data_IF_005807824535
#
_entry.id   IF_005807824535
#
_cell.length_a   1.000
_cell.length_b   1.000
_cell.length_c   1.000
_cell.angle_alpha   90.00
_cell.angle_beta   90.00
_cell.angle_gamma   90.00
#
_symmetry.space_group_name_H-M   'P 1'
#
loop_
_entity.id
_entity.type
_entity.pdbx_description
1 polymer ?
#
# COMPACT_ATOMS: atom_id res chain seq x y z
N UNK A 1 -11.17 3.33 19.52
CA UNK A 1 -8.99 3.23 19.12
C UNK A 1 -8.95 2.81 21.03
N UNK A 2 -9.54 2.02 21.45
CA UNK A 2 -8.99 1.41 22.75
C UNK A 2 -7.58 1.48 22.99
N UNK A 3 -6.82 1.33 21.79
CA UNK A 3 -5.27 0.86 21.81
C UNK A 3 -4.36 2.01 22.07
N UNK A 4 -4.86 3.17 21.05
CA UNK A 4 -4.35 4.59 21.27
C UNK A 4 -4.59 5.07 22.38
N UNK A 5 -5.83 4.84 23.26
CA UNK A 5 -6.43 5.51 25.00
C UNK A 5 -5.03 4.49 25.61
N UNK A 6 -4.47 3.08 25.34
CA UNK A 6 -3.72 2.79 25.88
C UNK A 6 -2.30 2.59 25.85
N UNK A 7 -1.65 3.54 24.93
CA UNK A 7 -0.56 4.06 24.65
C UNK A 7 -0.54 5.22 24.89
N UNK A 8 -1.72 6.07 25.95
CA UNK A 8 -1.15 7.59 26.44
C UNK A 8 -1.84 7.21 27.82
N UNK A 9 -1.58 6.29 28.21
CA UNK A 9 -2.01 5.87 29.60
C UNK A 9 -0.99 6.28 30.91
N UNK A 10 -1.67 6.88 31.37
CA UNK A 10 -0.29 8.20 32.84
C UNK A 10 0.10 6.73 33.72
N UNK A 11 -0.17 5.82 33.58
CA UNK A 11 0.57 4.98 34.28
C UNK A 11 1.34 4.43 33.29
N UNK A 12 2.83 4.51 33.89
CA UNK A 12 3.83 3.95 32.62
C UNK A 12 3.90 2.21 32.05
N UNK A 13 3.76 1.68 33.55
CA UNK A 13 3.46 0.17 33.35
C UNK A 13 2.44 0.08 32.29
N UNK A 14 1.64 0.37 32.35
CA UNK A 14 0.30 0.02 31.73
C UNK A 14 -0.03 0.44 30.06
N UNK A 15 1.19 1.02 29.86
CA UNK A 15 1.53 1.71 28.20
C UNK A 15 1.57 0.70 27.13
N UNK A 16 0.92 0.63 26.25
CA UNK A 16 1.06 -0.51 25.20
C UNK A 16 2.31 -0.39 24.62
N UNK A 17 3.25 -1.53 24.22
CA UNK A 17 4.39 -1.83 23.63
C UNK A 17 3.81 -1.16 22.16
N UNK A 18 4.78 -0.16 21.73
CA UNK A 18 4.58 0.23 20.00
C UNK A 18 4.56 -0.86 19.27
N UNK A 19 5.66 -1.84 19.34
CA UNK A 19 5.59 -3.31 18.98
C UNK A 19 4.53 -3.61 18.85
N UNK A 20 3.55 -3.92 19.90
CA UNK A 20 2.69 -4.97 19.68
C UNK A 20 1.43 -4.49 19.25
N UNK A 21 1.40 -2.62 18.92
CA UNK A 21 0.49 -1.78 18.35
C UNK A 21 0.76 -2.12 16.99
N UNK A 22 1.77 -2.33 16.36
CA UNK A 22 1.91 -2.27 15.13
C UNK A 22 1.56 -3.77 14.63
N UNK A 23 1.68 -4.49 14.94
CA UNK A 23 1.36 -6.20 14.99
C UNK A 23 0.44 -6.22 14.93
N UNK A 24 -0.83 -5.90 16.04
CA UNK A 24 -2.11 -6.30 16.47
C UNK A 24 -3.40 -4.95 16.10
N UNK A 25 -2.59 -4.16 15.57
CA UNK A 25 -3.93 -3.15 15.10
C UNK A 25 -4.41 -2.99 14.26
N UNK A 26 -5.85 -2.94 14.28
CA UNK A 26 -6.38 -3.19 13.16
C UNK A 26 -6.58 -1.47 12.10
N UNK A 27 -6.36 -0.67 12.73
CA UNK A 27 -5.69 0.65 12.04
C UNK A 27 -4.81 0.40 10.92
N UNK A 28 -3.95 -0.34 10.90
CA UNK A 28 -3.25 -0.28 9.51
C UNK A 28 -3.68 -1.56 8.85
N UNK A 29 -4.57 -2.36 9.17
CA UNK A 29 -5.06 -3.27 8.24
C UNK A 29 -6.03 -2.38 7.26
N UNK A 30 -5.43 -1.95 6.62
CA UNK A 30 -6.39 -1.42 5.35
C UNK A 30 -5.36 -1.86 3.56
N UNK A 31 -6.22 -1.46 3.01
CA UNK A 31 -6.38 -1.69 1.57
C UNK A 31 -5.39 -0.77 0.88
N UNK A 32 -5.12 0.25 1.59
CA UNK A 32 -3.91 1.19 1.06
C UNK A 32 -2.19 0.52 1.87
N UNK A 33 -2.37 0.50 2.93
CA UNK A 33 -0.96 -0.40 3.35
C UNK A 33 -0.80 -1.20 2.77
N UNK A 34 -1.96 -2.24 2.46
CA UNK A 34 -1.49 -3.74 1.74
C UNK A 34 -0.87 -3.18 0.33
N UNK A 35 -1.40 -2.53 -0.03
CA UNK A 35 -1.37 -1.77 -1.68
C UNK A 35 0.27 -1.61 -1.40
N UNK A 36 0.57 -0.58 -0.48
CA UNK A 36 2.04 -0.32 -0.64
C UNK A 36 2.88 -0.87 -0.36
N UNK A 37 2.76 -1.89 0.86
CA UNK A 37 3.26 -3.49 1.00
C UNK A 37 3.51 -4.18 -0.07
N UNK A 38 2.26 -4.63 -0.68
CA UNK A 38 2.90 -5.45 -2.06
C UNK A 38 3.65 -4.18 -3.22
N UNK A 39 3.26 -2.96 -2.93
CA UNK A 39 4.51 -2.37 -4.29
C UNK A 39 5.90 -2.62 -4.06
N UNK A 40 5.77 -2.47 -2.53
CA UNK A 40 7.72 -2.14 -1.89
C UNK A 40 7.86 -3.64 -2.07
N UNK A 41 7.51 -4.70 -1.74
CA UNK A 41 7.76 -6.16 -1.88
C UNK A 41 7.83 -6.70 -3.00
N UNK A 42 7.34 -6.07 -4.39
CA UNK A 42 7.16 -6.59 -5.55
C UNK A 42 8.02 -7.06 -6.77
N UNK A 43 9.13 -6.97 -6.28
CA UNK A 43 10.50 -7.50 -7.06
C UNK A 43 10.76 -9.08 -6.86
N UNK A 44 9.94 -9.61 -5.16
CA UNK A 44 9.93 -10.73 -4.83
C UNK A 44 8.61 -11.69 -4.71
N UNK A 45 8.08 -10.99 -5.65
CA UNK A 45 6.33 -11.49 -5.83
C UNK A 45 6.54 -12.36 -7.24
N UNK A 46 5.97 -13.59 -7.18
CA UNK A 46 5.50 -14.04 -8.46
C UNK A 46 4.58 -13.53 -9.70
N UNK A 47 5.08 -14.13 -10.64
CA UNK A 47 4.40 -13.53 -12.09
C UNK A 47 2.21 -13.33 -12.00
N UNK A 48 1.63 -14.43 -11.81
CA UNK A 48 0.38 -14.73 -11.46
C UNK A 48 0.31 -13.60 -10.13
N UNK A 49 0.83 -13.36 -9.30
CA UNK A 49 0.31 -12.80 -7.89
C UNK A 49 0.82 -10.97 -9.13
N UNK A 50 1.73 -10.60 -9.23
CA UNK A 50 1.95 -9.45 -10.17
C UNK A 50 0.61 -9.31 -10.92
N UNK A 51 0.37 -10.18 -11.44
CA UNK A 51 -0.76 -9.92 -13.01
C UNK A 51 -2.03 -9.49 -12.24
N UNK A 52 -2.34 -10.01 -11.28
CA UNK A 52 -3.70 -10.56 -10.62
C UNK A 52 -3.75 -8.70 -9.93
N UNK A 53 -2.55 -8.70 -9.27
CA UNK A 53 -2.68 -7.30 -8.11
C UNK A 53 -2.81 -6.08 -9.70
N UNK A 54 -1.91 -6.08 -10.92
CA UNK A 54 -2.05 -4.82 -11.42
C UNK A 54 -3.57 -5.21 -12.44
N UNK A 55 -4.49 -6.19 -12.36
CA UNK A 55 -5.68 -6.26 -12.97
C UNK A 55 -6.64 -5.25 -12.30
N UNK A 56 -6.44 -5.48 -10.50
CA UNK A 56 -6.88 -4.60 -9.81
C UNK A 56 -6.95 -3.66 -9.12
N UNK A 57 -5.11 -3.34 -9.40
CA UNK A 57 -4.84 -1.66 -9.16
C UNK A 57 -5.72 -0.66 -9.31
N UNK A 58 -6.42 -0.91 -11.11
CA UNK A 58 -7.05 0.55 -11.50
C UNK A 58 -8.22 0.69 -10.60
N UNK A 59 -8.67 -0.31 -10.07
CA UNK A 59 -10.24 -0.42 -9.30
C UNK A 59 -9.83 0.14 -8.02
N UNK A 60 -8.61 -0.37 -7.29
CA UNK A 60 -8.32 0.17 -6.12
C UNK A 60 -7.25 1.52 -6.08
N UNK A 61 -7.29 1.79 -6.93
CA UNK A 61 -6.64 3.50 -7.43
C UNK A 61 -7.65 4.39 -7.10
N UNK A 62 -9.05 4.10 -7.60
CA UNK A 62 -10.24 4.99 -7.02
C UNK A 62 -10.56 5.09 -5.59
N UNK A 63 -10.33 4.04 -4.96
CA UNK A 63 -11.12 4.13 -3.13
C UNK A 63 -9.63 4.53 -2.51
N UNK A 64 -7.92 4.87 -3.21
CA UNK A 64 -7.25 5.27 -2.50
C UNK A 64 -7.63 6.60 -2.42
N UNK A 65 -6.97 7.84 -1.77
CA UNK A 65 -6.53 9.61 -1.47
C UNK A 65 -5.83 9.57 -2.85
N UNK A 66 -6.09 9.99 -3.95
CA UNK A 66 -5.15 11.09 -4.72
C UNK A 66 -4.03 11.02 -5.00
N UNK A 67 -3.80 11.59 -3.99
CA UNK A 67 -2.05 12.43 -3.69
C UNK A 67 -1.27 11.44 -3.73
N UNK A 68 -1.91 10.25 -2.65
CA UNK A 68 -0.96 9.12 -2.21
C UNK A 68 -1.20 8.06 -3.46
N UNK A 69 -1.61 8.01 -4.46
CA UNK A 69 -1.77 7.32 -6.26
C UNK A 69 -0.68 8.39 -6.68
N UNK A 70 -0.59 9.50 -7.25
CA UNK A 70 -0.20 10.04 -7.16
C UNK A 70 1.57 10.53 -7.02
N UNK A 71 1.85 10.51 -5.65
CA UNK A 71 3.10 10.87 -5.22
C UNK A 71 4.40 9.47 -4.79
N UNK A 72 3.40 8.62 -4.55
CA UNK A 72 3.79 7.38 -4.28
C UNK A 72 3.44 6.25 -5.23
N UNK A 73 2.47 5.64 -5.58
CA UNK A 73 1.68 4.52 -6.44
C UNK A 73 2.75 4.84 -7.65
N UNK A 74 2.35 6.22 -8.29
CA UNK A 74 2.79 6.13 -9.43
C UNK A 74 4.33 6.48 -10.24
N UNK A 75 4.80 6.67 -9.33
CA UNK A 75 6.48 6.70 -9.61
C UNK A 75 6.85 4.79 -9.45
N UNK A 76 6.70 4.70 -8.20
CA UNK A 76 6.79 3.13 -8.45
C UNK A 76 6.21 2.13 -9.56
N UNK A 77 5.55 2.29 -10.06
CA UNK A 77 4.78 1.68 -11.21
C UNK A 77 5.58 1.59 -12.21
N UNK A 78 5.89 3.20 -12.70
CA UNK A 78 6.78 3.68 -13.35
C UNK A 78 7.87 2.81 -13.27
N UNK A 79 8.72 3.18 -12.53
CA UNK A 79 9.87 2.25 -11.77
C UNK A 79 9.82 0.93 -11.84
N UNK A 80 8.79 0.13 -11.77
CA UNK A 80 8.49 -1.76 -11.83
C UNK A 80 8.16 -1.71 -13.00
N UNK A 81 7.50 -0.90 -13.93
CA UNK A 81 7.73 -1.34 -15.30
C UNK A 81 8.88 -1.40 -16.39
N UNK A 82 9.35 0.26 -16.09
CA UNK A 82 11.19 0.55 -16.59
C UNK A 82 12.22 -0.93 -16.15
N UNK A 83 11.97 -1.41 -15.10
CA UNK A 83 13.04 -2.42 -14.81
C UNK A 83 12.73 -3.25 -14.89
N UNK A 84 10.95 -3.51 -15.73
CA UNK A 84 10.95 -5.25 -16.51
C UNK A 84 9.85 -5.93 -15.30
N UNK A 85 10.04 -5.66 -14.00
CA UNK A 85 8.86 -5.86 -12.71
C UNK A 85 7.68 -6.06 -13.21
N UNK A 86 7.28 -5.21 -13.86
CA UNK A 86 5.64 -4.41 -14.19
C UNK A 86 4.78 -5.56 -15.48
N UNK A 87 4.30 -5.94 -15.09
CA UNK A 87 3.14 -6.28 -16.42
C UNK A 87 2.28 -5.83 -17.21
N UNK A 88 2.14 -6.32 -18.10
CA UNK A 88 1.18 -5.64 -19.34
C UNK A 88 0.02 -4.72 -18.92
N UNK A 89 -1.03 -5.06 -17.46
CA UNK A 89 -1.67 -4.61 -17.52
C UNK A 89 -1.94 -3.63 -16.27
N UNK A 90 0.46 -3.71 -15.64
CA UNK A 90 0.46 -2.11 -15.35
C UNK A 90 0.54 -0.95 -16.42
N UNK A 91 0.48 -0.96 -17.52
CA UNK A 91 0.57 0.02 -18.52
C UNK A 91 -0.70 0.80 -18.26
N UNK A 92 -1.96 -0.34 -18.69
CA UNK A 92 -3.23 0.56 -18.27
C UNK A 92 -2.96 1.47 -16.93
N UNK A 93 -2.78 0.22 -15.81
CA UNK A 93 -2.80 1.36 -14.76
C UNK A 93 -2.27 2.42 -14.74
N UNK A 94 -0.60 2.71 -15.13
CA UNK A 94 -0.30 3.66 -14.92
C UNK A 94 -0.78 5.09 -15.95
N UNK A 95 -1.35 4.30 -17.15
CA UNK A 95 -2.35 5.30 -18.20
C UNK A 95 -3.74 6.01 -17.40
N UNK A 96 -4.02 5.44 -16.80
CA UNK A 96 -5.44 5.79 -15.82
C UNK A 96 -4.63 6.12 -14.75
N UNK A 97 -3.73 6.50 -13.70
CA UNK A 97 -3.32 7.12 -12.86
C UNK A 97 -2.82 8.41 -13.46
N UNK A 98 -1.49 8.39 -14.50
CA UNK A 98 -1.01 9.63 -15.05
C UNK A 98 -2.10 10.54 -15.67
N UNK A 99 -3.83 9.90 -15.90
CA UNK A 99 -5.12 10.71 -16.42
C UNK A 99 -5.59 11.88 -15.56
N UNK A 100 -4.71 11.65 -14.35
CA UNK A 100 -5.57 12.50 -12.73
C UNK A 100 -4.53 13.65 -12.34
N UNK A 101 -3.22 13.49 -13.30
CA UNK A 101 -2.17 14.48 -13.42
C UNK A 101 -2.83 16.47 -13.64
#
# INVERSE_FOLDING_TARGET
LPDYQRLLSSMPSKRLNTSKLIENSEYFQNKLVDTIHFMEVLSLKDSVEKDTFFRKLPTLSEQLPRQIVLKKILPLLASALEFGSGAAPALTALMKMGSWL
#
